data_IF_974313659754
#
_entry.id   IF_974313659754
#
_cell.length_a   1.000
_cell.length_b   1.000
_cell.length_c   1.000
_cell.angle_alpha   90.00
_cell.angle_beta   90.00
_cell.angle_gamma   90.00
#
_symmetry.space_group_name_H-M   'P 1'
#
loop_
_entity.id
_entity.type
_entity.pdbx_description
1 polymer ?
#
# COMPACT_ATOMS: atom_id res chain seq x y z
N UNK A 1 -21.30 -7.96 9.90
CA UNK A 1 -20.65 -7.46 11.01
C UNK A 1 -20.91 -8.29 12.60
N UNK A 2 -22.11 -8.86 12.82
CA UNK A 2 -22.28 -9.64 14.05
C UNK A 2 -21.50 -11.40 13.64
N UNK A 3 -20.88 -11.68 12.80
CA UNK A 3 -20.23 -12.81 12.36
C UNK A 3 -19.02 -12.19 12.97
N UNK A 4 -18.05 -11.35 11.99
CA UNK A 4 -17.17 -10.58 12.53
C UNK A 4 -16.99 -9.99 13.92
N UNK A 5 -17.12 -10.04 14.45
CA UNK A 5 -17.45 -9.69 16.21
C UNK A 5 -17.22 -10.96 16.65
N UNK A 6 -18.38 -12.18 16.32
CA UNK A 6 -18.14 -13.42 16.85
C UNK A 6 -16.76 -14.08 16.63
N UNK A 7 -16.06 -13.80 15.93
CA UNK A 7 -14.75 -14.34 15.34
C UNK A 7 -13.78 -13.62 15.80
N UNK A 8 -13.89 -12.39 16.11
CA UNK A 8 -12.89 -11.32 16.90
C UNK A 8 -13.19 -11.74 18.61
N UNK A 9 -14.31 -12.43 19.11
CA UNK A 9 -14.10 -12.90 19.97
C UNK A 9 -13.70 -14.23 20.41
N UNK A 10 -14.19 -14.98 19.40
CA UNK A 10 -13.64 -16.10 19.54
C UNK A 10 -11.67 -16.10 19.63
N UNK A 11 -11.18 -14.91 18.89
CA UNK A 11 -9.99 -15.06 18.69
C UNK A 11 -9.13 -14.04 20.02
N UNK A 12 -10.07 -14.06 21.19
CA UNK A 12 -9.58 -12.64 22.23
C UNK A 12 -9.89 -11.69 22.32
N UNK A 13 -10.28 -10.62 21.35
CA UNK A 13 -10.75 -9.65 21.47
C UNK A 13 -12.43 -9.20 22.14
N UNK A 14 -11.87 -7.91 22.62
CA UNK A 14 -13.00 -7.54 23.72
C UNK A 14 -14.05 -6.64 23.35
N UNK A 15 -14.94 -6.31 23.12
CA UNK A 15 -16.38 -5.33 22.86
C UNK A 15 -17.52 -5.18 23.71
N UNK A 16 -17.74 -4.34 24.22
CA UNK A 16 -18.82 -4.50 25.33
C UNK A 16 -20.25 -4.03 23.86
N UNK A 17 -21.38 -4.83 24.05
CA UNK A 17 -22.69 -4.68 23.52
C UNK A 17 -23.25 -3.39 23.38
N UNK A 18 -22.71 -2.63 24.15
CA UNK A 18 -23.49 -1.08 23.93
C UNK A 18 -22.70 0.03 22.99
N UNK A 19 -21.12 -0.51 22.66
CA UNK A 19 -20.11 -0.05 21.85
C UNK A 19 -20.33 -0.25 20.26
N UNK A 20 -21.06 -1.52 20.71
CA UNK A 20 -21.47 -1.91 19.02
C UNK A 20 -22.23 -1.23 18.15
N UNK A 21 -22.13 -0.59 17.40
CA UNK A 21 -23.18 -0.05 16.28
C UNK A 21 -23.19 -0.21 14.30
N UNK A 22 -24.57 -0.35 14.59
CA UNK A 22 -24.65 -0.81 13.87
C UNK A 22 -25.43 -0.28 12.93
N UNK A 23 -24.54 0.07 11.43
CA UNK A 23 -26.23 1.08 10.15
C UNK A 23 -26.90 -0.18 9.57
N UNK A 24 -28.23 0.23 9.88
CA UNK A 24 -28.99 -0.03 8.94
C UNK A 24 -29.07 0.20 7.50
N UNK A 25 -28.56 1.40 6.92
CA UNK A 25 -28.62 1.68 6.09
C UNK A 25 -29.30 2.89 6.27
N UNK A 26 -30.65 3.33 6.66
CA UNK A 26 -31.69 4.16 7.04
C UNK A 26 -31.45 5.64 7.16
N UNK A 27 -30.08 5.58 7.77
CA UNK A 27 -29.90 7.54 7.87
C UNK A 27 -29.53 8.04 9.25
N UNK A 28 -28.97 7.01 10.07
CA UNK A 28 -27.88 7.17 11.11
C UNK A 28 -26.46 6.67 11.02
N UNK A 29 -26.10 8.02 10.47
CA UNK A 29 -24.14 7.65 10.15
C UNK A 29 -23.53 7.03 11.26
N UNK A 30 -23.24 5.84 11.41
CA UNK A 30 -22.33 5.38 12.26
C UNK A 30 -20.75 5.58 11.67
N UNK A 31 -20.36 5.58 12.29
CA UNK A 31 -18.79 5.77 12.33
C UNK A 31 -17.92 6.83 12.08
N UNK A 32 -19.10 8.39 12.23
CA UNK A 32 -18.60 9.57 11.89
C UNK A 32 -17.84 10.76 13.57
N UNK A 33 -17.84 9.96 14.62
CA UNK A 33 -17.51 10.33 15.89
C UNK A 33 -16.36 8.90 16.66
N UNK A 34 -16.20 9.62 17.92
CA UNK A 34 -15.40 8.54 18.73
C UNK A 34 -14.34 8.08 17.82
N UNK A 35 -13.64 6.91 18.30
CA UNK A 35 -12.21 6.35 17.53
C UNK A 35 -12.43 5.93 16.39
N UNK A 36 -13.45 5.59 15.74
CA UNK A 36 -13.76 5.80 14.39
C UNK A 36 -14.09 6.77 13.58
N UNK A 37 -14.56 7.70 13.80
CA UNK A 37 -14.14 9.29 13.35
C UNK A 37 -13.09 9.72 13.45
N UNK A 38 -12.13 9.68 14.99
CA UNK A 38 -10.90 9.83 14.66
C UNK A 38 -9.91 9.18 13.88
N UNK A 39 -10.32 7.86 13.71
CA UNK A 39 -9.55 7.18 12.72
C UNK A 39 -9.98 7.33 11.07
N UNK A 40 -11.13 8.01 10.81
CA UNK A 40 -11.82 8.49 9.34
C UNK A 40 -10.81 9.92 9.19
N UNK A 41 -11.03 10.61 10.11
CA UNK A 41 -10.27 12.05 10.45
C UNK A 41 -8.48 11.96 9.81
N UNK A 42 -8.41 10.51 10.54
CA UNK A 42 -6.41 10.64 10.37
C UNK A 42 -6.28 10.49 8.40
N UNK A 43 -7.36 10.01 8.01
CA UNK A 43 -7.15 9.71 6.32
C UNK A 43 -7.00 11.36 5.86
N UNK A 44 -8.53 11.80 5.96
CA UNK A 44 -8.56 13.59 5.58
C UNK A 44 -7.38 14.10 5.89
N UNK A 45 -6.76 14.42 6.74
CA UNK A 45 -5.65 14.79 7.20
C UNK A 45 -4.17 14.46 6.92
N UNK A 46 -4.14 12.86 6.77
CA UNK A 46 -2.42 12.45 6.28
C UNK A 46 -2.26 13.47 4.99
N UNK A 47 -2.86 13.90 3.47
CA UNK A 47 -2.52 14.56 3.11
C UNK A 47 -1.74 15.71 3.11
N UNK A 48 -2.58 16.81 4.32
CA UNK A 48 -2.26 17.87 4.51
C UNK A 48 -0.79 18.08 5.66
N UNK A 49 -0.97 16.64 6.59
CA UNK A 49 0.59 16.45 7.39
C UNK A 49 1.93 16.22 6.53
N UNK A 50 1.67 15.51 5.11
CA UNK A 50 2.41 15.37 4.19
C UNK A 50 3.21 16.79 3.89
N UNK A 51 2.71 17.35 4.01
CA UNK A 51 3.15 19.08 3.19
C UNK A 51 4.38 19.00 4.41
N UNK A 52 3.87 18.95 5.56
CA UNK A 52 4.48 19.50 6.63
C UNK A 52 6.12 18.74 6.95
N UNK A 53 5.43 17.21 6.73
CA UNK A 53 6.69 16.66 6.44
C UNK A 53 7.63 16.78 5.74
N UNK A 54 6.97 17.19 4.35
CA UNK A 54 8.03 17.04 3.71
C UNK A 54 9.14 18.46 3.52
N UNK A 55 7.91 19.56 4.25
CA UNK A 55 9.18 20.37 4.44
C UNK A 55 10.08 20.75 5.96
N UNK A 56 9.80 19.97 6.39
CA UNK A 56 10.81 19.57 7.52
C UNK A 56 12.40 18.23 7.04
N UNK A 57 12.22 17.99 5.52
CA UNK A 57 12.76 17.14 5.27
C UNK A 57 12.45 15.42 5.69
N UNK A 58 11.20 14.89 5.92
CA UNK A 58 11.00 13.89 6.20
C UNK A 58 10.53 12.94 4.71
N UNK A 59 11.64 11.73 4.49
CA UNK A 59 10.91 11.39 3.20
C UNK A 59 9.90 10.01 3.92
N UNK A 60 8.76 10.26 3.21
CA UNK A 60 7.75 9.45 3.94
C UNK A 60 7.20 8.92 2.09
N UNK A 61 6.85 7.57 1.95
CA UNK A 61 5.70 7.43 1.21
C UNK A 61 4.67 5.69 1.99
N UNK A 62 4.14 5.46 0.83
CA UNK A 62 2.99 4.20 1.02
C UNK A 62 3.47 2.95 -0.21
N UNK A 63 3.05 2.26 0.59
CA UNK A 63 3.33 0.88 -0.70
C UNK A 63 2.34 -0.21 -0.44
N UNK A 64 1.94 -0.90 -0.84
CA UNK A 64 0.80 -1.81 -1.04
C UNK A 64 1.01 -3.11 -1.68
N UNK A 65 0.65 -4.32 -1.19
CA UNK A 65 0.44 -5.08 -1.77
C UNK A 65 -0.90 -5.93 -1.92
N UNK A 66 -0.58 -7.42 -1.99
CA UNK A 66 -1.61 -8.41 -1.97
C UNK A 66 -0.98 -9.56 -1.99
N UNK A 67 -1.28 -10.93 -0.88
CA UNK A 67 -0.94 -11.82 -0.54
C UNK A 67 -1.54 -12.93 -0.13
N UNK A 68 -1.61 -13.89 -0.08
CA UNK A 68 -2.04 -15.24 0.86
C UNK A 68 -1.67 -14.96 1.87
N UNK A 69 -2.67 -16.07 3.10
CA UNK A 69 -2.44 -16.00 4.48
C UNK A 69 -1.28 -16.35 4.65
N UNK A 70 -0.69 -17.89 4.24
CA UNK A 70 0.24 -19.06 4.45
C UNK A 70 1.28 -18.55 4.23
N UNK A 71 1.31 -16.94 3.28
CA UNK A 71 2.42 -16.59 3.33
C UNK A 71 3.03 -15.06 3.90
N UNK A 72 1.98 -14.79 4.08
CA UNK A 72 1.71 -13.55 5.29
C UNK A 72 2.57 -12.61 5.75
N UNK A 73 2.89 -14.18 7.37
CA UNK A 73 3.99 -13.92 7.90
C UNK A 73 5.51 -13.56 7.33
N UNK A 74 6.02 -14.27 6.43
CA UNK A 74 7.38 -14.44 5.44
C UNK A 74 7.12 -12.92 4.73
N UNK A 75 6.70 -12.44 4.50
CA UNK A 75 6.41 -10.94 3.48
C UNK A 75 6.62 -10.03 4.61
N UNK A 76 6.02 -9.89 5.48
CA UNK A 76 5.58 -8.98 6.75
C UNK A 76 7.14 -8.87 6.81
N UNK A 77 8.02 -10.07 7.33
CA UNK A 77 9.61 -9.99 7.82
C UNK A 77 10.11 -8.90 7.13
N UNK A 78 9.99 -10.18 5.76
CA UNK A 78 10.90 -9.53 4.37
C UNK A 78 10.89 -8.17 4.14
N UNK A 79 9.91 -7.67 3.78
CA UNK A 79 9.51 -6.30 3.67
C UNK A 79 9.77 -5.60 4.95
N UNK A 80 9.38 -5.56 6.35
CA UNK A 80 10.27 -4.34 7.12
C UNK A 80 11.28 -4.71 7.63
N UNK A 81 12.27 -5.82 7.04
CA UNK A 81 13.48 -5.75 7.62
C UNK A 81 14.15 -5.10 6.22
N UNK A 82 13.63 -4.77 4.90
CA UNK A 82 14.50 -4.16 3.99
C UNK A 82 14.10 -3.02 4.51
N UNK A 83 13.20 -2.44 4.73
CA UNK A 83 12.61 -0.99 5.06
C UNK A 83 13.56 -0.87 5.80
N UNK A 84 13.63 -1.65 7.23
CA UNK A 84 14.56 -0.99 8.26
C UNK A 84 16.06 -0.61 7.72
N UNK A 85 16.55 -1.93 7.32
CA UNK A 85 17.83 -1.70 7.18
C UNK A 85 18.08 -0.15 6.02
N UNK A 86 17.54 -0.29 4.95
CA UNK A 86 17.58 1.13 3.63
C UNK A 86 17.56 2.22 4.60
N UNK A 87 16.42 2.20 5.36
CA UNK A 87 15.74 3.31 6.11
C UNK A 87 17.19 3.68 6.89
N UNK A 88 18.02 2.82 7.98
CA UNK A 88 18.99 3.14 9.20
C UNK A 88 20.09 3.35 8.08
N UNK A 89 20.32 2.51 6.62
CA UNK A 89 21.72 2.88 5.98
C UNK A 89 21.65 4.24 4.94
N UNK A 90 20.50 5.01 5.14
CA UNK A 90 19.80 6.31 4.16
C UNK A 90 19.76 7.48 5.08
N UNK A 91 19.20 7.20 6.20
CA UNK A 91 18.36 8.17 7.01
C UNK A 91 18.71 8.43 8.22
N UNK A 92 19.75 7.14 8.71
CA UNK A 92 20.40 7.37 10.45
C UNK A 92 18.97 6.27 10.94
N UNK A 93 17.87 6.17 10.60
CA UNK A 93 16.66 5.39 10.90
C UNK A 93 15.67 5.67 10.29
N UNK A 94 14.60 5.58 11.19
CA UNK A 94 13.48 5.86 10.52
C UNK A 94 11.82 5.08 11.16
N UNK A 95 11.06 4.91 10.71
CA UNK A 95 10.15 4.24 11.31
C UNK A 95 9.12 3.61 10.18
N UNK A 96 8.54 2.40 10.01
CA UNK A 96 7.58 1.19 9.28
C UNK A 96 6.69 0.73 10.12
N UNK A 97 5.45 1.11 9.79
CA UNK A 97 4.07 0.76 9.88
C UNK A 97 3.71 -0.02 9.06
N UNK A 98 2.88 -0.87 9.24
CA UNK A 98 1.61 -1.95 8.24
C UNK A 98 0.66 -1.94 9.29
N UNK A 99 -0.35 -1.81 8.32
CA UNK A 99 -2.09 -1.93 8.31
C UNK A 99 -2.73 -2.93 7.49
N UNK A 100 -3.32 -3.86 7.59
CA UNK A 100 -4.42 -3.85 6.41
C UNK A 100 -5.54 -3.55 6.43
N UNK A 101 -5.00 -2.45 5.11
CA UNK A 101 -6.06 -2.13 4.14
C UNK A 101 -7.52 -3.07 4.07
N UNK A 102 -7.36 -4.31 3.72
CA UNK A 102 -8.73 -5.02 3.17
C UNK A 102 -8.58 -6.62 3.87
N UNK A 103 -9.34 -6.83 3.60
CA UNK A 103 -8.92 -8.24 4.01
C UNK A 103 -10.04 -9.46 3.40
N UNK A 104 -9.23 -10.59 2.64
CA UNK A 104 -10.16 -11.62 2.03
C UNK A 104 -10.24 -12.78 2.40
N UNK A 105 -10.78 -13.82 2.28
CA UNK A 105 -11.36 -15.02 2.16
C UNK A 105 -9.54 -16.26 2.03
N UNK A 106 -8.75 -15.15 1.20
CA UNK A 106 -7.35 -16.25 0.90
C UNK A 106 -6.13 -15.02 1.21
N UNK A 107 -6.30 -14.15 1.74
CA UNK A 107 -5.33 -12.75 2.13
C UNK A 107 -5.59 -11.71 2.44
N UNK A 108 -4.35 -10.89 2.50
CA UNK A 108 -4.43 -9.76 3.26
C UNK A 108 -3.97 -8.82 2.20
N UNK A 109 -4.77 -7.30 2.25
CA UNK A 109 -3.69 -6.27 1.36
C UNK A 109 -3.14 -5.44 2.58
N UNK A 110 -1.89 -5.53 2.43
CA UNK A 110 -0.96 -4.57 3.73
C UNK A 110 -0.67 -4.06 3.10
N UNK A 111 -0.87 -2.55 3.74
CA UNK A 111 0.05 -0.96 3.78
C UNK A 111 1.19 -0.58 4.39
N UNK A 112 1.83 -0.84 3.73
CA UNK A 112 2.92 -0.31 4.95
C UNK A 112 3.53 1.20 4.20
N UNK A 113 4.04 1.92 5.89
CA UNK A 113 4.21 3.11 5.35
C UNK A 113 5.46 2.97 6.15
N UNK A 114 6.76 4.07 5.18
CA UNK A 114 7.73 4.02 5.79
C UNK A 114 7.88 5.90 5.74
N UNK A 115 9.01 6.30 6.76
CA UNK A 115 9.48 7.88 6.77
C UNK A 115 10.88 7.06 7.34
N UNK A 116 11.45 8.75 7.13
CA UNK A 116 12.81 8.67 8.10
C UNK A 116 13.10 10.01 7.34
N UNK A 117 14.15 10.67 8.31
CA UNK A 117 15.14 12.08 7.68
C UNK A 117 15.33 11.97 6.36
N UNK A 118 15.40 12.56 5.45
CA UNK A 118 16.36 12.79 4.36
C UNK A 118 17.34 13.42 4.30
N UNK A 119 18.42 13.72 3.60
CA UNK A 119 19.41 14.06 3.73
C UNK A 119 19.22 15.23 2.32
N UNK A 120 19.63 16.49 2.48
CA UNK A 120 19.25 17.85 2.17
C UNK A 120 19.80 17.58 0.40
N UNK A 121 18.89 17.97 -0.64
CA UNK A 121 19.36 17.39 -2.16
C UNK A 121 19.29 16.15 -2.12
N UNK A 122 19.22 15.00 -2.20
CA UNK A 122 19.35 13.53 -1.76
C UNK A 122 17.97 13.03 -1.57
N UNK A 123 16.50 13.73 -1.44
CA UNK A 123 15.48 13.07 -1.11
C UNK A 123 14.65 12.08 -1.92
N UNK A 124 15.38 12.71 -3.09
CA UNK A 124 14.55 12.16 -4.04
C UNK A 124 15.21 10.77 -4.51
N UNK A 125 16.60 10.91 -4.26
CA UNK A 125 17.38 9.41 -4.66
C UNK A 125 17.05 8.81 -3.51
N UNK A 126 16.90 9.06 -2.31
CA UNK A 126 16.29 8.87 -0.57
C UNK A 126 15.28 7.78 -0.99
N UNK A 127 14.67 8.37 -1.77
CA UNK A 127 13.34 7.85 -1.64
C UNK A 127 12.75 6.98 -2.71
N UNK A 128 13.81 6.64 -3.80
CA UNK A 128 13.79 6.13 -5.14
C UNK A 128 14.39 4.62 -4.19
N UNK A 129 15.76 4.93 -3.62
CA UNK A 129 16.16 3.70 -3.08
C UNK A 129 15.15 3.03 -2.39
N UNK A 130 14.58 3.01 -1.31
CA UNK A 130 13.92 2.70 -0.61
C UNK A 130 12.74 2.22 -1.21
N UNK A 131 12.08 3.09 -1.84
CA UNK A 131 10.99 2.35 -2.78
C UNK A 131 11.57 0.89 -3.71
N UNK A 132 12.57 1.12 -3.77
CA UNK A 132 13.13 0.16 -4.78
C UNK A 132 13.32 -1.26 -3.55
N UNK A 133 13.97 -1.03 -3.01
CA UNK A 133 14.60 -1.95 -2.21
C UNK A 133 12.67 -2.63 -1.26
N UNK A 134 11.96 -1.88 -0.54
CA UNK A 134 10.80 -2.52 -0.83
C UNK A 134 9.86 -3.42 -1.79
N UNK A 135 10.19 -3.01 -2.68
CA UNK A 135 9.41 -3.21 -3.73
C UNK A 135 9.98 -4.65 -4.47
N UNK A 136 11.16 -4.64 -4.25
CA UNK A 136 12.31 -6.00 -4.10
C UNK A 136 12.07 -7.33 -3.22
N UNK A 137 11.63 -6.79 -1.59
CA UNK A 137 11.39 -7.60 -1.06
C UNK A 137 9.92 -8.13 -0.87
N UNK A 138 9.06 -6.81 -1.44
CA UNK A 138 7.87 -7.76 -1.72
C UNK A 138 7.53 -8.63 -3.19
N UNK A 139 8.36 -8.57 -4.15
CA UNK A 139 8.60 -9.47 -4.86
C UNK A 139 9.24 -11.04 -4.34
N UNK A 140 10.02 -10.72 -3.68
CA UNK A 140 11.05 -11.52 -3.24
C UNK A 140 10.18 -12.51 -2.71
N UNK A 141 9.81 -12.22 -1.64
CA UNK A 141 8.96 -12.80 -0.54
C UNK A 141 6.93 -13.55 -1.30
N UNK A 142 6.99 -12.81 -2.73
CA UNK A 142 5.53 -13.26 -3.48
C UNK A 142 4.39 -12.64 -3.15
N UNK A 143 4.69 -11.46 -3.07
CA UNK A 143 3.69 -10.49 -2.86
C UNK A 143 3.51 -8.99 -4.43
N UNK A 144 1.73 -9.66 -4.57
CA UNK A 144 1.89 -8.47 -5.78
C UNK A 144 2.30 -7.29 -5.73
N UNK A 145 3.14 -6.78 -6.59
CA UNK A 145 3.76 -5.55 -6.47
C UNK A 145 2.79 -4.03 -6.15
N UNK A 146 1.38 -4.18 -6.67
CA UNK A 146 0.03 -3.28 -6.19
C UNK A 146 -1.14 -4.04 -6.27
N UNK A 147 -1.67 -3.71 -5.24
CA UNK A 147 -3.30 -4.22 -4.58
C UNK A 147 -4.05 -2.93 -5.18
N UNK A 148 -3.90 -2.01 -5.21
CA UNK A 148 -4.60 -0.62 -5.88
C UNK A 148 -4.33 0.66 -5.97
N UNK A 149 -2.61 0.53 -5.93
CA UNK A 149 -2.52 1.93 -6.28
C UNK A 149 -1.88 2.17 -7.96
N UNK A 150 -2.31 1.22 -8.87
CA UNK A 150 -2.12 0.47 -10.21
C UNK A 150 -0.56 0.94 -10.33
N UNK A 151 -0.09 0.32 -11.60
CA UNK A 151 0.93 0.15 -12.22
C UNK A 151 1.97 1.54 -11.88
N UNK A 152 1.48 2.07 -13.17
CA UNK A 152 2.01 3.17 -13.58
C UNK A 152 3.57 3.23 -14.39
N UNK A 153 4.17 4.42 -14.24
CA UNK A 153 5.11 4.16 -14.32
C UNK A 153 6.73 3.77 -13.63
N UNK A 154 5.90 3.69 -12.19
CA UNK A 154 7.12 3.40 -10.97
C UNK A 154 6.81 1.88 -11.11
N UNK A 155 5.89 1.65 -10.91
CA UNK A 155 5.75 -0.11 -10.79
C UNK A 155 6.15 -1.11 -12.16
N UNK A 156 6.00 -0.07 -13.08
CA UNK A 156 6.23 -1.13 -14.46
C UNK A 156 7.51 -1.83 -14.53
N UNK A 157 8.86 -1.88 -13.95
CA UNK A 157 9.70 -2.68 -13.60
C UNK A 157 9.40 -4.24 -13.18
N UNK A 158 8.73 -3.92 -12.56
CA UNK A 158 7.89 -5.50 -11.04
C UNK A 158 7.05 -5.87 -11.99
N UNK A 159 5.87 -5.18 -12.68
CA UNK A 159 4.65 -5.19 -12.81
C UNK A 159 5.46 -6.58 -14.46
N UNK A 160 6.14 -6.00 -15.11
CA UNK A 160 6.66 -6.72 -16.05
C UNK A 160 7.24 -8.31 -15.73
N UNK A 161 8.03 -8.07 -14.72
CA UNK A 161 7.89 -9.43 -14.29
C UNK A 161 7.01 -10.51 -13.53
N UNK A 162 6.19 -9.91 -13.36
CA UNK A 162 5.11 -10.74 -12.57
C UNK A 162 4.15 -11.07 -13.76
N UNK A 163 3.85 -10.03 -15.05
CA UNK A 163 2.95 -10.65 -15.79
C UNK A 163 3.11 -11.31 -17.00
N UNK A 164 2.09 -12.56 -17.24
CA UNK A 164 2.29 -13.36 -18.29
C UNK A 164 3.27 -12.23 -19.58
N UNK A 165 3.86 -13.35 -20.70
CA UNK A 165 3.77 -12.69 -21.95
C UNK A 165 2.87 -12.43 -22.43
N UNK A 166 1.77 -13.21 -22.76
CA UNK A 166 0.50 -13.27 -23.62
C UNK A 166 -0.20 -12.39 -22.99
N UNK A 167 -0.59 -12.11 -22.08
CA UNK A 167 -1.13 -11.09 -21.25
C UNK A 167 -0.70 -9.59 -21.95
N UNK A 168 0.79 -9.36 -21.58
CA UNK A 168 1.52 -8.15 -22.22
C UNK A 168 1.36 -7.58 -23.91
N UNK A 169 1.16 -9.25 -24.83
CA UNK A 169 1.08 -9.11 -25.91
C UNK A 169 -0.77 -8.77 -26.37
N UNK A 170 -1.06 -9.09 -25.62
CA UNK A 170 -2.34 -9.28 -25.89
C UNK A 170 -2.89 -7.60 -25.25
N UNK A 171 -2.76 -6.87 -24.28
CA UNK A 171 -2.98 -5.72 -24.20
C UNK A 171 -1.96 -4.25 -25.21
N UNK A 172 -0.78 -4.96 -25.51
CA UNK A 172 -0.14 -3.96 -26.91
C UNK A 172 -1.12 -4.27 -28.55
N UNK A 173 -1.84 -5.04 -28.49
CA UNK A 173 -2.82 -5.42 -29.25
C UNK A 173 -3.81 -4.43 -29.29
N UNK A 174 -4.62 -4.80 -27.76
CA UNK A 174 -6.17 -3.36 -27.93
C UNK A 174 -4.99 -2.29 -27.70
N UNK A 175 -4.13 -1.87 -26.94
CA UNK A 175 -3.90 -0.60 -27.35
C UNK A 175 -3.21 0.04 -28.68
N UNK A 176 -2.68 -0.72 -29.69
CA UNK A 176 -2.91 -0.24 -30.85
C UNK A 176 -4.02 -0.60 -32.04
N UNK A 177 -5.05 -1.21 -31.52
CA UNK A 177 -6.50 -0.75 -32.09
C UNK A 177 -7.13 0.36 -31.56
N UNK A 178 -7.21 0.96 -30.33
CA UNK A 178 -8.25 1.54 -30.23
C UNK A 178 -7.78 2.90 -29.69
N UNK A 179 -5.87 3.10 -30.06
CA UNK A 179 -5.32 4.12 -29.95
C UNK A 179 -3.93 3.83 -30.70
N UNK A 180 -4.22 4.29 -32.05
CA UNK A 180 -3.27 3.63 -33.21
C UNK A 180 -1.91 4.63 -33.37
N UNK A 181 -2.55 5.90 -32.67
CA UNK A 181 -1.89 7.34 -32.93
C UNK A 181 -1.00 7.34 -31.54
N UNK A 182 -1.45 6.67 -30.52
CA UNK A 182 -0.76 6.42 -29.10
C UNK A 182 -0.83 8.10 -28.42
N UNK A 183 -2.10 8.45 -28.69
CA UNK A 183 -2.40 10.06 -27.93
C UNK A 183 -2.54 9.62 -26.46
N UNK A 184 -3.22 8.06 -25.92
CA UNK A 184 -3.81 8.54 -24.64
C UNK A 184 -2.30 8.04 -23.80
N UNK A 185 -1.80 9.05 -22.92
CA UNK A 185 -1.28 8.61 -22.40
C UNK A 185 -0.21 7.77 -22.39
N UNK A 186 0.87 8.09 -23.66
CA UNK A 186 1.98 7.71 -24.28
C UNK A 186 3.25 6.87 -23.24
N UNK A 187 3.26 5.60 -23.47
CA UNK A 187 4.66 4.79 -22.53
C UNK A 187 4.57 4.79 -21.14
N UNK A 188 3.41 4.32 -20.85
CA UNK A 188 3.06 4.25 -19.05
C UNK A 188 3.42 2.86 -18.88
N UNK A 189 2.30 1.65 -19.42
CA UNK A 189 2.52 0.55 -19.62
C UNK A 189 2.49 0.01 -20.83
N UNK A 190 2.39 0.07 -22.16
CA UNK A 190 3.26 0.12 -22.95
C UNK A 190 3.98 0.79 -23.78
N UNK A 191 4.97 0.57 -24.36
CA UNK A 191 6.14 1.60 -25.12
C UNK A 191 5.36 2.47 -26.35
N UNK A 192 5.67 3.34 -26.70
CA UNK A 192 5.43 3.95 -28.42
C UNK A 192 5.57 2.87 -29.00
#
# INVERSE_FOLDING_TARGET
MREAIGLARQSGGTIDDSDIRLSDGLGSSTGREGNVGEWRNSFLRAPYDRNLTMGLGIVAETLETAITWDKWQHLEQTVRQSLHQTLTTLCGGGRVTCRFTHVYPDGPAPYFTFEGLGKRGSELEIHKEIKQAASEAIMSAGGTITHHHAVGRVHRQWYDRQRPDLFAQSLKQIKQTLDPNGILNPGILIDP
#
